data_IF_765541585993
#
_entry.id   IF_765541585993
#
_cell.length_a   1.000
_cell.length_b   1.000
_cell.length_c   1.000
_cell.angle_alpha   90.00
_cell.angle_beta   90.00
_cell.angle_gamma   90.00
#
_symmetry.space_group_name_H-M   'P 1'
#
loop_
_entity.id
_entity.type
_entity.pdbx_description
1 polymer ?
#
# COMPACT_ATOMS: atom_id res chain seq x y z
N UNK A 1 26.66 8.84 9.14
CA UNK A 1 26.39 8.75 8.05
C UNK A 1 25.07 9.82 7.64
N UNK A 2 25.31 10.73 6.66
CA UNK A 2 23.73 11.56 6.03
C UNK A 2 23.19 11.00 4.80
N UNK A 3 22.02 11.17 5.43
CA UNK A 3 20.84 10.79 3.77
C UNK A 3 19.82 11.19 3.73
N UNK A 4 19.45 11.09 2.15
CA UNK A 4 18.55 12.43 1.88
C UNK A 4 17.18 11.90 1.73
N UNK A 5 15.80 12.61 2.64
CA UNK A 5 14.68 12.42 3.24
C UNK A 5 14.38 12.59 1.05
N UNK A 6 12.91 12.19 1.31
CA UNK A 6 12.57 12.34 0.24
C UNK A 6 11.65 13.35 -0.43
N UNK A 7 11.70 14.40 0.77
CA UNK A 7 11.71 15.42 1.18
C UNK A 7 12.79 16.54 0.82
N UNK A 8 13.84 15.89 0.17
CA UNK A 8 15.44 16.73 -0.25
C UNK A 8 16.04 17.00 1.33
N UNK A 9 15.59 16.44 2.09
CA UNK A 9 16.65 17.50 3.26
C UNK A 9 17.74 16.24 4.22
N UNK A 10 18.77 16.50 3.82
CA UNK A 10 19.70 15.59 4.78
C UNK A 10 19.40 15.34 6.31
N UNK A 11 19.81 14.36 6.57
CA UNK A 11 19.57 13.68 7.88
C UNK A 11 20.19 12.73 8.32
N UNK A 12 20.68 12.56 9.47
CA UNK A 12 21.56 11.28 10.15
C UNK A 12 20.66 10.46 9.72
N UNK A 13 21.34 8.94 9.45
CA UNK A 13 20.97 7.72 9.16
C UNK A 13 20.38 7.69 10.88
N UNK A 14 19.11 7.08 10.64
CA UNK A 14 18.53 6.16 11.80
C UNK A 14 18.39 4.81 11.39
N UNK A 15 18.73 4.22 12.16
CA UNK A 15 19.27 2.16 11.94
C UNK A 15 18.20 2.19 12.90
N UNK A 16 17.32 2.96 14.04
CA UNK A 16 16.63 2.37 14.77
C UNK A 16 15.13 2.42 13.95
N UNK A 17 15.01 3.48 12.91
CA UNK A 17 13.47 3.21 12.24
C UNK A 17 14.10 2.27 11.24
N UNK A 18 14.85 1.68 10.43
CA UNK A 18 15.26 0.66 9.59
C UNK A 18 15.09 -0.74 10.57
N UNK A 19 15.40 -1.16 11.41
CA UNK A 19 15.07 -1.98 12.48
C UNK A 19 13.87 -2.40 12.59
N UNK A 20 13.07 -1.19 13.29
CA UNK A 20 11.43 -1.26 13.50
C UNK A 20 10.64 -1.43 12.02
N UNK A 21 11.32 -0.99 10.73
CA UNK A 21 10.48 -1.39 9.33
C UNK A 21 10.53 -2.41 9.12
N UNK A 22 11.89 -3.05 9.23
CA UNK A 22 12.41 -4.48 8.96
C UNK A 22 11.35 -5.54 10.27
N UNK A 23 11.48 -5.35 11.68
CA UNK A 23 10.59 -6.00 12.36
C UNK A 23 9.21 -6.27 11.98
N UNK A 24 8.55 -5.00 11.41
CA UNK A 24 7.21 -4.68 11.15
C UNK A 24 6.99 -5.62 9.87
N UNK A 25 7.56 -5.75 8.83
CA UNK A 25 7.74 -6.58 7.75
C UNK A 25 7.51 -7.82 7.90
N UNK A 26 8.59 -8.51 8.93
CA UNK A 26 8.99 -9.51 9.46
C UNK A 26 7.70 -10.22 10.31
N UNK A 27 6.54 -9.63 11.04
CA UNK A 27 6.16 -9.87 12.01
C UNK A 27 5.04 -11.33 11.70
N UNK A 28 4.96 -12.12 12.88
CA UNK A 28 4.23 -13.53 11.98
C UNK A 28 5.06 -13.94 10.99
N UNK A 29 5.78 -13.89 10.57
CA UNK A 29 6.86 -14.41 9.26
C UNK A 29 7.69 -15.41 9.86
N UNK A 30 8.07 -16.43 9.33
CA UNK A 30 9.10 -17.18 9.66
C UNK A 30 10.68 -16.86 8.85
N UNK A 31 10.94 -15.52 9.20
CA UNK A 31 11.88 -14.70 7.99
C UNK A 31 13.00 -14.34 9.85
N UNK A 32 14.38 -13.67 8.94
CA UNK A 32 15.44 -13.43 9.84
C UNK A 32 15.21 -11.80 9.36
N UNK A 33 14.78 -10.82 10.72
CA UNK A 33 14.84 -10.07 10.24
C UNK A 33 16.49 -9.38 9.65
N UNK A 34 17.20 -9.91 10.70
CA UNK A 34 18.52 -9.51 10.82
C UNK A 34 19.56 -9.53 9.47
N UNK A 35 19.03 -10.78 8.73
CA UNK A 35 19.57 -11.04 7.78
C UNK A 35 19.43 -10.24 6.64
N UNK A 36 17.79 -9.14 6.60
CA UNK A 36 17.83 -8.38 5.59
C UNK A 36 18.22 -6.96 5.57
N UNK A 37 18.24 -6.60 7.09
CA UNK A 37 19.00 -5.58 7.94
C UNK A 37 20.70 -5.43 7.19
N UNK A 38 21.52 -6.40 7.79
CA UNK A 38 23.12 -6.91 7.60
C UNK A 38 22.85 -6.31 5.91
N UNK A 39 22.44 -7.12 5.14
CA UNK A 39 22.89 -7.34 3.40
C UNK A 39 22.26 -6.06 3.06
N UNK A 40 21.32 -5.75 3.46
CA UNK A 40 21.63 -4.11 3.13
C UNK A 40 22.14 -2.78 3.78
N UNK A 41 22.47 -3.20 4.53
CA UNK A 41 23.22 -2.18 5.43
C UNK A 41 24.94 -2.15 5.06
N UNK A 42 25.33 -2.80 4.70
CA UNK A 42 26.53 -3.43 3.46
C UNK A 42 26.57 -2.64 2.42
N UNK A 43 25.59 -2.24 2.18
CA UNK A 43 25.33 -1.46 0.66
C UNK A 43 25.48 -0.01 0.86
N UNK A 44 25.35 0.51 1.92
CA UNK A 44 24.87 1.65 2.18
C UNK A 44 25.74 2.50 1.75
N UNK A 45 25.92 3.88 1.45
CA UNK A 45 26.74 5.41 1.26
C UNK A 45 26.36 6.53 2.15
N UNK A 46 27.31 7.12 1.84
CA UNK A 46 27.08 8.73 2.00
C UNK A 46 25.96 9.52 1.17
N UNK A 47 24.83 10.06 1.67
CA UNK A 47 24.01 11.22 1.15
C UNK A 47 23.30 9.77 0.13
N UNK A 48 23.13 8.66 0.54
CA UNK A 48 22.01 8.14 0.06
C UNK A 48 20.30 8.50 0.04
N UNK A 49 19.52 8.47 -0.78
CA UNK A 49 18.45 8.82 -0.35
C UNK A 49 17.75 7.77 0.24
N UNK A 50 16.68 8.03 1.11
CA UNK A 50 15.86 7.37 2.26
C UNK A 50 15.17 6.32 0.96
N UNK A 51 15.14 6.48 -0.34
CA UNK A 51 14.28 5.86 -1.28
C UNK A 51 14.83 4.42 -1.96
N UNK A 52 16.58 4.74 -1.78
CA UNK A 52 17.19 3.94 -2.12
C UNK A 52 17.26 2.84 -1.51
N UNK A 53 17.59 3.18 0.28
CA UNK A 53 17.95 2.78 1.42
C UNK A 53 16.62 1.50 1.69
N UNK A 54 15.15 1.81 1.20
CA UNK A 54 14.00 0.94 1.45
C UNK A 54 14.03 -0.08 -0.38
N UNK A 55 14.91 0.47 -1.06
CA UNK A 55 14.63 -0.94 -2.32
C UNK A 55 16.11 -1.42 -1.90
N UNK A 56 16.91 -1.05 -1.45
CA UNK A 56 18.08 -1.99 -0.70
C UNK A 56 17.47 -3.17 0.32
N UNK A 57 16.59 -2.84 1.47
CA UNK A 57 16.23 -3.74 2.26
C UNK A 57 15.21 -4.77 1.65
N UNK A 58 14.26 -4.00 0.03
CA UNK A 58 13.34 -4.92 -0.18
C UNK A 58 13.96 -5.69 -1.59
N UNK A 59 15.36 -5.55 -2.03
CA UNK A 59 16.24 -6.76 -2.39
C UNK A 59 16.82 -7.37 -1.97
N UNK A 60 17.20 -7.15 -0.51
CA UNK A 60 18.13 -7.98 0.44
C UNK A 60 16.92 -9.03 0.85
N UNK A 61 15.40 -8.63 0.80
CA UNK A 61 14.45 -9.58 1.32
C UNK A 61 14.16 -10.42 0.22
N UNK A 62 14.30 -9.65 -0.87
CA UNK A 62 14.08 -10.33 -2.05
C UNK A 62 15.20 -11.96 -2.63
N UNK A 63 16.00 -11.35 -2.50
CA UNK A 63 17.70 -11.97 -2.31
C UNK A 63 17.31 -13.55 -1.53
N UNK A 64 16.34 -13.59 -0.28
CA UNK A 64 16.37 -15.07 0.60
C UNK A 64 15.09 -15.65 0.21
N UNK A 65 14.59 -15.25 -0.73
CA UNK A 65 13.44 -16.02 -1.29
C UNK A 65 14.07 -17.06 -1.91
N UNK A 66 13.37 -18.36 -1.01
CA UNK A 66 13.72 -19.66 -1.67
C UNK A 66 12.70 -20.59 -1.63
N UNK A 67 13.00 -21.97 -1.60
CA UNK A 67 12.37 -23.33 -1.37
C UNK A 67 11.95 -23.45 -0.17
N UNK A 68 13.08 -23.29 0.60
CA UNK A 68 13.17 -23.21 1.98
C UNK A 68 12.81 -22.24 3.16
N UNK A 69 13.13 -20.86 2.21
CA UNK A 69 12.25 -19.88 3.16
C UNK A 69 11.57 -19.38 2.24
N UNK A 70 10.28 -19.28 2.30
CA UNK A 70 9.12 -19.06 1.26
C UNK A 70 8.72 -17.61 1.57
N UNK A 71 8.55 -17.76 3.26
CA UNK A 71 8.43 -16.28 3.70
C UNK A 71 8.25 -15.51 3.44
N UNK A 72 9.85 -14.99 3.01
CA UNK A 72 10.32 -13.88 2.70
C UNK A 72 10.15 -12.90 1.67
N UNK A 73 8.71 -13.60 0.38
CA UNK A 73 8.30 -13.25 0.14
C UNK A 73 7.13 -12.13 0.50
N UNK A 74 6.84 -12.54 1.27
CA UNK A 74 5.46 -11.72 2.37
C UNK A 74 6.07 -10.49 2.88
N UNK A 75 7.10 -10.88 3.83
CA UNK A 75 8.47 -9.53 4.13
C UNK A 75 8.70 -8.47 2.69
N UNK A 76 9.02 -8.79 2.09
CA UNK A 76 9.35 -8.41 0.92
C UNK A 76 8.03 -7.63 0.30
N UNK A 77 7.26 -8.26 -0.05
CA UNK A 77 6.03 -7.53 -0.56
C UNK A 77 5.47 -6.58 0.59
N UNK A 78 5.44 -6.53 1.80
CA UNK A 78 5.28 -5.42 3.07
C UNK A 78 6.19 -4.72 2.66
N UNK A 79 7.42 -4.93 2.95
CA UNK A 79 8.41 -3.56 2.60
C UNK A 79 7.96 -3.01 1.41
N UNK A 80 7.59 -3.41 0.05
CA UNK A 80 7.19 -2.67 -1.35
C UNK A 80 6.08 -1.75 -0.44
N UNK A 81 5.02 -2.61 0.23
CA UNK A 81 3.99 -1.45 0.81
C UNK A 81 3.92 -0.34 1.53
N UNK A 82 5.21 -0.66 2.09
CA UNK A 82 5.44 0.50 3.47
C UNK A 82 6.39 1.53 2.55
N UNK A 83 6.83 1.32 1.52
CA UNK A 83 7.44 2.32 0.15
C UNK A 83 6.55 3.18 -0.34
N UNK A 84 5.12 2.07 -0.42
CA UNK A 84 4.02 2.75 -1.53
C UNK A 84 3.42 3.69 -0.30
N UNK A 85 2.87 3.42 0.96
CA UNK A 85 2.24 3.87 1.79
C UNK A 85 2.92 5.19 1.89
N UNK A 86 4.32 5.29 2.34
CA UNK A 86 5.26 6.73 2.05
C UNK A 86 5.24 7.51 1.00
N UNK A 87 4.91 6.98 -0.17
CA UNK A 87 4.77 7.89 -1.35
C UNK A 87 3.61 8.52 -1.43
N UNK A 88 2.25 7.86 -1.00
CA UNK A 88 1.05 8.28 -1.15
C UNK A 88 0.95 9.60 0.07
N UNK A 89 1.32 8.24 1.01
CA UNK A 89 0.76 9.95 1.99
C UNK A 89 1.79 11.24 1.65
N UNK A 90 3.01 11.06 1.33
CA UNK A 90 3.64 12.44 0.70
C UNK A 90 2.76 13.25 0.15
N UNK A 91 2.25 12.60 -1.05
CA UNK A 91 1.23 13.34 -2.01
C UNK A 91 -0.08 13.67 -1.71
N UNK A 92 -0.01 12.88 -0.68
CA UNK A 92 -2.06 13.13 0.39
C UNK A 92 -1.61 14.96 1.27
N UNK A 93 -0.40 14.64 1.53
CA UNK A 93 0.41 15.70 2.39
C UNK A 93 -0.17 15.82 3.86
N UNK A 94 0.15 14.81 3.98
CA UNK A 94 0.30 14.08 5.28
C UNK A 94 0.89 13.47 6.01
N UNK A 95 1.95 13.08 7.42
CA UNK A 95 2.53 12.64 8.14
C UNK A 95 2.19 11.50 8.50
N UNK A 96 3.08 10.39 8.31
CA UNK A 96 2.91 9.06 8.43
C UNK A 96 3.47 9.26 10.07
N UNK A 97 2.57 8.66 10.87
CA UNK A 97 3.23 8.44 12.54
C UNK A 97 3.92 7.41 12.11
N UNK A 98 5.26 7.89 12.05
CA UNK A 98 6.29 6.10 12.09
C UNK A 98 6.54 5.90 13.44
N UNK A 99 6.19 6.63 14.64
CA UNK A 99 6.86 6.51 15.93
C UNK A 99 6.98 5.77 16.78
N UNK A 100 7.85 5.62 17.92
CA UNK A 100 8.51 4.18 17.84
C UNK A 100 7.35 3.17 18.76
N UNK A 101 6.03 3.84 19.17
CA UNK A 101 5.25 3.39 20.02
C UNK A 101 3.74 3.46 19.42
N UNK A 102 3.93 3.68 18.39
CA UNK A 102 2.44 4.21 17.86
C UNK A 102 1.84 2.76 16.53
N UNK A 103 0.75 2.64 16.54
CA UNK A 103 0.39 1.60 15.81
C UNK A 103 0.27 2.05 14.54
N UNK A 104 1.15 1.60 13.63
CA UNK A 104 1.65 2.26 12.20
C UNK A 104 0.18 2.32 11.21
N UNK A 105 -0.56 3.61 10.77
CA UNK A 105 -1.62 4.06 10.21
C UNK A 105 -1.21 4.56 9.11
N UNK A 106 -0.80 3.64 8.00
CA UNK A 106 -0.53 4.60 6.71
C UNK A 106 -1.80 5.08 5.71
N UNK A 107 -3.12 4.95 6.42
CA UNK A 107 -4.23 5.12 5.80
C UNK A 107 -5.30 5.70 6.75
N UNK A 108 -5.94 6.80 6.47
CA UNK A 108 -6.73 7.39 6.89
C UNK A 108 -8.11 7.39 5.92
N UNK A 109 -9.17 7.04 6.58
CA UNK A 109 -10.73 7.13 5.54
C UNK A 109 -10.93 8.47 5.34
N UNK A 110 -11.04 9.90 5.55
CA UNK A 110 -10.93 11.32 5.32
C UNK A 110 -10.19 11.53 3.67
N UNK A 111 -9.05 10.96 3.63
CA UNK A 111 -8.17 10.99 2.61
C UNK A 111 -8.98 10.18 1.28
N UNK A 112 -10.21 8.94 1.28
CA UNK A 112 -10.52 8.30 0.69
C UNK A 112 -11.82 8.92 0.31
N UNK A 113 -12.32 9.79 0.53
CA UNK A 113 -13.50 10.67 0.19
C UNK A 113 -12.81 11.74 -0.95
N UNK A 114 -11.79 12.21 -0.75
CA UNK A 114 -11.29 13.51 -1.09
C UNK A 114 -10.60 12.80 -2.56
N UNK A 115 -10.42 11.68 -2.12
CA UNK A 115 -9.40 11.21 -3.39
C UNK A 115 -10.17 11.01 -4.33
N UNK A 116 -11.22 10.30 -4.02
CA UNK A 116 -12.15 9.47 -5.19
C UNK A 116 -13.00 10.77 -5.70
N UNK A 117 -13.07 11.64 -4.96
CA UNK A 117 -14.16 12.98 -5.39
C UNK A 117 -12.81 13.50 -6.59
N UNK A 118 -11.89 13.28 -6.60
CA UNK A 118 -10.29 14.63 -7.02
C UNK A 118 -10.49 13.63 -8.28
N UNK A 119 -10.45 12.09 -8.62
CA UNK A 119 -9.97 11.59 -9.47
C UNK A 119 -11.40 11.64 -10.22
N UNK A 120 -12.62 11.40 -9.62
CA UNK A 120 -13.54 11.80 -10.61
C UNK A 120 -13.77 13.20 -11.23
N UNK A 121 -13.66 13.77 -10.36
CA UNK A 121 -13.19 15.24 -11.12
C UNK A 121 -11.82 15.63 -12.48
N UNK A 122 -10.94 15.00 -12.02
CA UNK A 122 -10.00 14.72 -13.11
C UNK A 122 -10.42 13.31 -14.20
N UNK A 123 -11.59 13.06 -14.47
CA UNK A 123 -12.31 11.80 -15.14
C UNK A 123 -11.26 10.82 -15.56
N UNK A 124 -10.45 10.58 -14.44
CA UNK A 124 -9.53 9.26 -14.18
C UNK A 124 -10.43 8.49 -13.71
N UNK A 125 -11.22 8.17 -12.99
CA UNK A 125 -12.04 7.93 -11.91
C UNK A 125 -13.48 7.58 -12.81
N UNK A 126 -14.71 6.86 -12.41
CA UNK A 126 -15.89 7.01 -13.48
C UNK A 126 -16.79 7.53 -12.42
N UNK A 127 -17.33 8.30 -13.05
CA UNK A 127 -18.60 9.65 -12.77
C UNK A 127 -19.38 8.90 -11.47
N UNK A 128 -20.10 7.73 -12.33
CA UNK A 128 -20.77 6.67 -11.78
C UNK A 128 -20.66 6.54 -10.48
N UNK A 129 -19.43 6.63 -9.64
CA UNK A 129 -18.98 6.87 -8.77
C UNK A 129 -19.89 7.51 -7.66
N UNK A 130 -19.90 8.84 -8.03
CA UNK A 130 -20.81 10.15 -7.11
C UNK A 130 -22.03 10.27 -7.75
N UNK A 131 -22.26 9.50 -8.68
CA UNK A 131 -23.77 8.96 -8.86
C UNK A 131 -24.49 8.18 -8.24
N UNK A 132 -23.78 7.38 -7.68
CA UNK A 132 -24.08 5.87 -6.98
C UNK A 132 -23.96 6.44 -5.56
N UNK A 133 -22.80 7.00 -4.97
CA UNK A 133 -22.66 6.83 -3.60
C UNK A 133 -22.53 8.58 -3.11
N UNK A 134 -23.18 8.45 -2.26
CA UNK A 134 -22.66 9.37 -1.56
C UNK A 134 -21.52 9.78 -1.02
N UNK A 135 -21.55 11.15 -0.59
CA UNK A 135 -20.02 11.17 0.90
C UNK A 135 -19.69 10.44 2.12
N UNK A 136 -21.42 10.14 2.58
CA UNK A 136 -20.94 9.58 3.62
C UNK A 136 -21.10 7.88 3.45
N UNK A 137 -21.55 7.66 2.32
CA UNK A 137 -21.34 6.37 1.68
C UNK A 137 -19.79 5.70 1.50
N UNK A 138 -19.31 6.90 0.61
CA UNK A 138 -17.72 6.97 0.29
C UNK A 138 -16.83 6.87 1.28
N UNK A 139 -17.91 7.46 2.58
CA UNK A 139 -16.87 7.76 3.84
C UNK A 139 -16.88 6.20 5.28
N UNK A 140 -18.08 5.74 4.76
CA UNK A 140 -18.26 4.37 5.48
C UNK A 140 -17.36 3.34 4.86
N UNK A 141 -17.80 3.37 3.17
CA UNK A 141 -16.77 2.17 2.76
C UNK A 141 -15.14 2.52 3.03
N UNK A 142 -14.90 3.79 2.86
CA UNK A 142 -13.32 3.84 3.25
C UNK A 142 -13.47 3.41 4.98
N UNK A 143 -14.06 3.65 5.76
CA UNK A 143 -13.52 3.20 7.20
C UNK A 143 -13.80 1.34 7.15
N UNK A 144 -14.44 1.04 6.07
CA UNK A 144 -14.31 -0.51 6.20
C UNK A 144 -13.24 -0.85 5.32
N UNK A 145 -12.46 -0.36 4.75
CA UNK A 145 -11.19 -0.91 4.46
C UNK A 145 -9.92 -1.40 5.64
N UNK A 146 -9.73 -3.24 5.03
CA UNK A 146 -9.13 -3.57 5.92
C UNK A 146 -7.47 -3.59 5.54
N UNK A 147 -6.58 -2.95 5.84
CA UNK A 147 -5.24 -3.53 5.23
C UNK A 147 -4.76 -3.95 5.70
N UNK A 148 -5.19 -5.03 6.66
CA UNK A 148 -4.10 -6.32 6.60
C UNK A 148 -4.46 -7.44 5.50
N UNK A 149 -5.42 -6.88 4.80
CA UNK A 149 -5.42 -7.91 3.81
C UNK A 149 -4.41 -7.58 2.85
N UNK A 150 -4.03 -6.30 2.51
CA UNK A 150 -2.44 -6.05 1.80
C UNK A 150 -1.38 -7.29 2.32
N UNK A 151 -1.42 -8.31 3.42
CA UNK A 151 -0.10 -9.14 3.80
C UNK A 151 -0.40 -10.61 3.26
N UNK A 152 -1.37 -10.56 2.18
CA UNK A 152 -1.87 -11.72 1.28
C UNK A 152 -0.79 -11.30 0.18
N UNK A 153 -0.44 -10.55 0.19
CA UNK A 153 0.47 -10.39 -1.41
C UNK A 153 1.72 -10.79 -1.22
N UNK A 154 2.43 -12.28 -2.51
CA UNK A 154 3.50 -12.33 -2.52
C UNK A 154 4.43 -10.65 -3.25
N UNK A 155 5.09 -10.93 -3.12
CA UNK A 155 6.53 -9.82 -3.95
C UNK A 155 6.25 -9.68 -5.56
N UNK A 156 5.96 -10.66 -6.04
CA UNK A 156 5.86 -10.52 -7.52
C UNK A 156 3.81 -10.09 -7.64
N UNK A 157 3.57 -11.05 -6.86
CA UNK A 157 1.80 -10.17 -6.83
C UNK A 157 1.82 -8.56 -6.38
N UNK A 158 2.51 -8.25 -5.37
CA UNK A 158 2.26 -6.30 -5.20
C UNK A 158 3.18 -5.87 -6.32
N UNK A 159 4.34 -6.60 -7.19
CA UNK A 159 4.74 -5.94 -8.18
C UNK A 159 3.85 -5.27 -9.33
N UNK A 160 3.26 -6.88 -9.27
CA UNK A 160 2.57 -6.64 -10.49
C UNK A 160 1.18 -5.64 -10.47
N UNK A 161 0.77 -5.67 -9.27
CA UNK A 161 -0.18 -4.24 -8.73
C UNK A 161 -0.09 -3.17 -8.72
N UNK A 162 1.75 -2.69 -8.79
CA UNK A 162 2.21 -1.50 -8.76
C UNK A 162 2.36 -1.08 -10.17
N UNK A 163 2.88 -1.95 -11.03
CA UNK A 163 3.20 -2.30 -12.17
C UNK A 163 2.27 -1.90 -13.65
N UNK A 164 1.24 -2.74 -13.38
CA UNK A 164 0.22 -2.92 -14.22
C UNK A 164 -1.20 -2.57 -13.97
N UNK A 165 -1.83 -2.41 -12.79
CA UNK A 165 -2.88 -2.50 -12.45
C UNK A 165 -3.30 -1.20 -11.19
N UNK A 166 -2.39 -0.72 -10.46
CA UNK A 166 -2.68 0.61 -9.64
C UNK A 166 -2.99 1.90 -10.67
N UNK A 167 -3.93 2.49 -10.49
CA UNK A 167 -3.68 4.09 -11.48
C UNK A 167 -2.96 5.12 -10.81
N UNK A 168 -2.35 5.58 -12.70
CA UNK A 168 -1.42 6.18 -12.49
C UNK A 168 -1.88 7.61 -13.04
N UNK A 169 -1.48 8.55 -11.96
CA UNK A 169 -1.37 10.30 -12.78
C UNK A 169 -0.26 10.37 -13.17
N UNK A 170 -0.06 11.32 -14.13
CA UNK A 170 1.23 11.77 -14.69
C UNK A 170 2.87 10.73 -14.38
N UNK A 171 1.91 9.64 -14.57
CA UNK A 171 3.20 8.23 -14.13
C UNK A 171 3.30 8.35 -12.89
N UNK A 172 3.21 8.54 -11.77
CA UNK A 172 2.76 8.36 -10.20
C UNK A 172 1.78 7.24 -9.98
N UNK A 173 1.74 6.29 -9.38
CA UNK A 173 0.97 5.67 -8.50
C UNK A 173 0.14 6.39 -7.27
N UNK A 174 -1.15 6.78 -7.50
CA UNK A 174 -1.91 7.35 -6.63
C UNK A 174 -3.01 7.32 -5.68
N UNK A 175 -3.40 5.81 -6.18
CA UNK A 175 -3.95 4.80 -4.94
C UNK A 175 -3.09 3.85 -4.42
N UNK A 176 -3.92 3.61 -3.36
CA UNK A 176 -3.67 2.37 -2.77
C UNK A 176 -4.23 0.78 -3.09
N UNK A 177 -3.78 -0.47 -3.11
CA UNK A 177 -4.13 -1.80 -2.85
C UNK A 177 -5.50 -1.82 -2.83
N UNK A 178 -5.74 -1.42 -1.46
CA UNK A 178 -7.35 -1.62 -0.56
C UNK A 178 -8.18 -0.59 -1.15
N UNK A 179 -7.59 0.62 -1.61
CA UNK A 179 -8.58 1.55 -2.04
C UNK A 179 -9.29 0.69 -3.30
N UNK A 180 -8.37 0.76 -4.48
CA UNK A 180 -8.55 -0.48 -5.64
C UNK A 180 -9.26 -1.28 -5.49
N UNK A 181 -9.25 -2.08 -4.66
CA UNK A 181 -10.58 -2.99 -4.48
C UNK A 181 -11.60 -2.52 -4.08
N UNK A 182 -11.54 -1.52 -3.33
CA UNK A 182 -13.15 -0.90 -2.54
C UNK A 182 -13.48 -0.51 -4.21
N UNK A 183 -12.86 0.22 -4.47
CA UNK A 183 -13.46 1.20 -5.63
C UNK A 183 -14.29 0.12 -6.57
N UNK A 184 -12.91 -1.01 -6.88
CA UNK A 184 -13.47 -2.30 -7.81
C UNK A 184 -14.86 -2.84 -7.43
N UNK A 185 -15.07 -2.84 -6.12
CA UNK A 185 -16.43 -3.55 -5.34
C UNK A 185 -17.23 -2.28 -5.33
N UNK A 186 -17.22 -1.30 -5.41
CA UNK A 186 -18.25 -0.04 -5.53
C UNK A 186 -18.52 0.35 -7.07
N UNK A 187 -18.01 -0.23 -7.75
CA UNK A 187 -18.15 -0.22 -9.57
C UNK A 187 -19.19 -1.35 -9.60
N UNK A 188 -18.69 -2.43 -9.34
CA UNK A 188 -19.54 -4.15 -9.09
C UNK A 188 -20.77 -3.63 -8.55
N UNK A 189 -20.86 -2.81 -7.18
CA UNK A 189 -22.26 -3.19 -6.34
C UNK A 189 -23.40 -2.36 -7.38
N UNK A 190 -22.81 -1.18 -8.21
CA UNK A 190 -23.66 0.00 -8.94
C UNK A 190 -25.08 -0.52 -9.48
N UNK A 191 -25.55 -1.86 -10.17
CA UNK A 191 -26.13 -2.69 -10.41
C UNK A 191 -27.30 -3.00 -9.59
N UNK A 192 -26.73 -2.81 -8.38
CA UNK A 192 -27.57 -2.91 -7.11
C UNK A 192 -28.62 -1.84 -6.80
N UNK A 193 -29.66 -2.44 -6.08
CA UNK A 193 -30.62 -1.37 -5.27
C UNK A 193 -30.54 -0.47 -4.63
N UNK A 194 -30.37 1.09 -4.59
CA UNK A 194 -29.70 1.88 -4.51
C UNK A 194 -29.34 1.90 -3.02
N UNK A 195 -30.07 1.40 -2.11
CA UNK A 195 -30.34 1.19 -0.51
C UNK A 195 -29.10 -0.10 0.16
N UNK A 196 -28.58 -0.72 -0.84
CA UNK A 196 -28.52 -2.22 -0.68
C UNK A 196 -26.54 -2.05 -1.11
N UNK A 197 -26.16 -1.02 -2.19
CA UNK A 197 -25.33 -1.03 -2.80
C UNK A 197 -23.81 -0.97 -1.59
N UNK A 198 -23.77 -0.42 -0.54
CA UNK A 198 -22.82 -0.41 0.00
C UNK A 198 -22.83 -1.48 0.54
N UNK A 199 -23.80 -2.01 1.55
CA UNK A 199 -23.81 -3.60 1.80
C UNK A 199 -22.87 -4.90 0.79
N UNK A 200 -23.18 -4.26 -0.53
CA UNK A 200 -22.83 -5.58 -1.37
C UNK A 200 -21.61 -4.90 -1.97
N UNK A 201 -20.98 -3.40 -1.59
CA UNK A 201 -19.72 -3.52 -2.20
C UNK A 201 -18.73 -3.41 -0.89
N UNK A 202 -19.51 -3.63 0.52
CA UNK A 202 -18.46 -4.01 1.64
C UNK A 202 -18.21 -6.06 1.13
N UNK A 203 -19.23 -6.74 0.71
CA UNK A 203 -19.33 -7.89 0.30
C UNK A 203 -18.59 -8.07 -0.58
N UNK A 204 -18.38 -7.89 -1.61
CA UNK A 204 -17.69 -7.90 -2.41
C UNK A 204 -15.78 -7.23 -2.39
N UNK A 205 -16.37 -6.41 -1.53
CA UNK A 205 -14.62 -5.63 -1.46
C UNK A 205 -13.70 -6.98 -0.41
N UNK A 206 -14.54 -7.37 0.43
CA UNK A 206 -14.22 -8.68 1.50
C UNK A 206 -13.62 -9.85 0.43
N UNK A 207 -14.35 -10.43 -0.43
CA UNK A 207 -14.52 -11.60 -1.19
C UNK A 207 -12.97 -11.40 -2.28
N UNK A 208 -13.08 -9.89 -3.00
CA UNK A 208 -11.98 -9.42 -3.98
C UNK A 208 -10.82 -9.77 -2.95
N UNK A 209 -10.65 -8.48 -1.98
CA UNK A 209 -9.53 -8.20 -1.13
C UNK A 209 -8.71 -9.38 -0.63
N UNK A 210 -9.58 -10.59 0.13
CA UNK A 210 -9.27 -11.69 0.75
C UNK A 210 -8.35 -12.54 -0.31
N UNK A 211 -8.26 -12.32 -1.97
CA UNK A 211 -8.37 -13.26 -2.91
C UNK A 211 -9.08 -14.26 -2.65
N UNK A 212 -10.13 -14.28 -2.66
CA UNK A 212 -11.19 -15.58 -2.45
C UNK A 212 -12.04 -15.94 -4.34
N UNK A 213 -11.75 -14.51 -4.23
CA UNK A 213 -12.37 -14.27 -6.18
C UNK A 213 -11.11 -13.98 -6.79
N UNK A 214 -11.02 -13.63 -8.14
CA UNK A 214 -10.02 -12.98 -9.04
C UNK A 214 -11.04 -12.36 -10.01
N UNK A 215 -10.41 -11.55 -9.78
CA UNK A 215 -11.09 -10.07 -11.16
C UNK A 215 -10.63 -10.51 -12.41
N UNK A 216 -10.90 -10.31 -13.69
CA UNK A 216 -10.01 -10.38 -14.70
C UNK A 216 -9.12 -9.35 -15.16
N UNK A 217 -8.40 -9.09 -15.71
CA UNK A 217 -7.29 -8.31 -16.01
C UNK A 217 -7.91 -6.86 -16.38
N UNK A 218 -9.10 -7.16 -17.03
CA UNK A 218 -9.98 -5.95 -17.87
C UNK A 218 -10.68 -4.89 -16.78
N UNK A 219 -11.19 -5.83 -15.89
CA UNK A 219 -11.80 -5.07 -14.40
C UNK A 219 -11.00 -4.56 -13.39
N UNK A 220 -9.99 -5.49 -13.19
CA UNK A 220 -8.87 -4.80 -12.52
C UNK A 220 -8.25 -3.35 -12.50
#
# INVERSE_FOLDING_TARGET
MKVIKRNSKATNLDITKIHNTVNYACDGLNVNPMEIEVNAQIKFRNNMTTKEIQQLLIMSAVNNISAQNPDYTFAAARLVLYDLYKEIALQRGFKLKDEINTVYTPYKPSYFVKHVKHYVEKGIYNQKLLECYSENDIYELGKYIKLQYDYKFTYPGIKTLLDKYLIKDEGKIVELPQEMYMLNAMMLATVEDKNERVKYAKIFYDYIAQHMISLATPIL
#
